data_IF_199806229433
#
_entry.id   IF_199806229433
#
_cell.length_a   1.000
_cell.length_b   1.000
_cell.length_c   1.000
_cell.angle_alpha   90.00
_cell.angle_beta   90.00
_cell.angle_gamma   90.00
#
_symmetry.space_group_name_H-M   'P 1'
#
loop_
_entity.id
_entity.type
_entity.pdbx_description
1 polymer ?
#
# COMPACT_ATOMS: atom_id res chain seq x y z
N UNK A 1 11.03 15.64 2.80
CA UNK A 1 11.81 16.88 2.57
C UNK A 1 12.79 16.80 2.24
N UNK A 2 13.49 16.97 1.21
CA UNK A 2 15.04 17.13 0.83
C UNK A 2 15.32 15.48 0.63
N UNK A 3 14.65 14.78 0.23
CA UNK A 3 15.18 13.43 0.54
C UNK A 3 16.37 13.01 -0.58
N UNK A 4 17.68 11.76 0.05
CA UNK A 4 18.04 11.64 -1.01
C UNK A 4 18.42 10.63 -0.27
N UNK A 5 18.55 9.48 -1.48
CA UNK A 5 18.84 7.89 -1.31
C UNK A 5 19.40 7.54 -2.72
N UNK A 6 21.15 6.49 -2.23
CA UNK A 6 21.51 6.07 -3.22
C UNK A 6 21.79 4.56 -2.67
N UNK A 7 22.42 3.80 -3.37
CA UNK A 7 22.76 2.58 -3.15
C UNK A 7 24.08 2.60 -3.82
N UNK A 8 25.30 2.59 -2.98
CA UNK A 8 26.55 2.43 -3.49
C UNK A 8 26.61 3.71 -4.34
N UNK A 9 27.22 4.09 -5.48
CA UNK A 9 27.03 5.00 -5.82
C UNK A 9 26.61 5.77 -6.81
N UNK A 10 24.93 4.51 -6.80
CA UNK A 10 24.00 5.15 -7.57
C UNK A 10 23.06 6.04 -6.75
N UNK A 11 23.12 7.20 -7.15
CA UNK A 11 21.75 7.88 -6.79
C UNK A 11 20.58 8.13 -7.72
N UNK A 12 19.57 7.30 -6.43
CA UNK A 12 17.79 6.70 -6.92
C UNK A 12 17.15 7.68 -6.36
N UNK A 13 17.03 8.87 -5.07
CA UNK A 13 16.53 10.07 -5.17
C UNK A 13 17.07 10.93 -4.78
N UNK A 14 16.82 12.17 -5.16
CA UNK A 14 17.86 13.34 -5.58
C UNK A 14 16.80 14.66 -5.19
N UNK A 15 16.64 14.83 -3.66
CA UNK A 15 15.86 16.45 -3.58
C UNK A 15 14.77 16.15 -3.62
N UNK A 16 14.19 14.89 -3.25
CA UNK A 16 12.77 15.03 -3.22
C UNK A 16 12.01 15.79 -2.21
N UNK A 17 11.42 16.59 -2.32
CA UNK A 17 10.06 17.16 -1.74
C UNK A 17 8.33 17.26 -1.78
N UNK A 18 7.96 16.68 -1.15
CA UNK A 18 5.95 17.53 -1.62
C UNK A 18 5.60 16.84 -0.50
N UNK A 19 4.23 17.17 -0.30
CA UNK A 19 3.19 17.15 0.83
C UNK A 19 2.01 16.58 0.66
N UNK A 20 1.98 15.26 1.03
CA UNK A 20 0.44 14.59 0.93
C UNK A 20 -0.69 14.81 2.21
N UNK A 21 -1.81 15.23 1.51
CA UNK A 21 -2.78 15.74 2.81
C UNK A 21 -3.29 14.09 3.03
N UNK A 22 -4.31 14.57 4.55
CA UNK A 22 -5.09 12.97 4.39
C UNK A 22 -6.40 13.28 3.79
N UNK A 23 -6.74 12.05 3.54
CA UNK A 23 -7.59 11.55 2.64
C UNK A 23 -7.58 11.82 1.14
N UNK A 24 -6.06 12.56 0.96
CA UNK A 24 -5.70 12.39 -1.03
C UNK A 24 -5.47 10.88 -1.05
N UNK A 25 -5.81 10.54 -2.45
CA UNK A 25 -5.23 9.68 -3.44
C UNK A 25 -4.18 9.94 -4.14
N UNK A 26 -3.24 10.18 -3.33
CA UNK A 26 -2.01 10.82 -3.95
C UNK A 26 -1.30 9.59 -5.27
N UNK A 27 -1.17 10.13 -6.38
CA UNK A 27 -0.05 9.56 -7.27
C UNK A 27 1.47 9.87 -7.67
N UNK A 28 1.79 8.84 -7.54
CA UNK A 28 3.40 8.76 -7.77
C UNK A 28 3.94 8.37 -9.48
N UNK A 29 3.95 9.20 -10.40
CA UNK A 29 4.64 8.81 -11.87
C UNK A 29 5.78 8.89 -11.95
N UNK A 30 6.18 8.04 -13.14
CA UNK A 30 7.49 8.32 -13.66
C UNK A 30 7.66 6.71 -14.16
N UNK A 31 8.46 6.34 -14.98
CA UNK A 31 8.89 5.47 -15.92
C UNK A 31 9.66 4.74 -15.03
N UNK A 32 9.66 3.20 -15.81
CA UNK A 32 10.05 2.08 -15.16
C UNK A 32 12.04 2.84 -14.58
N UNK A 33 12.67 1.89 -13.19
CA UNK A 33 13.40 2.67 -12.87
C UNK A 33 13.78 3.70 -12.26
N UNK A 34 12.89 4.80 -12.19
CA UNK A 34 12.97 6.52 -11.44
C UNK A 34 12.57 6.53 -10.07
N UNK A 35 12.69 5.21 -9.30
CA UNK A 35 12.76 5.41 -8.40
C UNK A 35 11.48 5.14 -7.37
N UNK A 36 10.32 5.24 -7.91
CA UNK A 36 9.00 5.17 -7.23
C UNK A 36 8.81 3.95 -5.99
N UNK A 37 9.07 3.04 -6.48
CA UNK A 37 9.21 2.09 -5.37
C UNK A 37 9.79 1.75 -4.17
N UNK A 38 11.38 2.49 -4.23
CA UNK A 38 12.22 2.89 -3.39
C UNK A 38 11.76 4.10 -2.04
N UNK A 39 11.01 5.04 -2.92
CA UNK A 39 10.73 6.14 -2.74
C UNK A 39 9.25 5.65 -1.75
N UNK A 40 8.59 5.00 -2.06
CA UNK A 40 7.45 4.65 -1.29
C UNK A 40 7.84 3.84 -0.09
N UNK A 41 9.07 3.03 -0.35
CA UNK A 41 9.24 1.77 0.89
C UNK A 41 10.42 3.02 1.70
N UNK A 42 10.81 3.96 1.81
CA UNK A 42 11.03 5.30 2.03
C UNK A 42 10.29 5.66 3.26
N UNK A 43 8.87 5.71 2.37
CA UNK A 43 7.39 6.80 3.47
C UNK A 43 7.15 5.68 4.73
N UNK A 44 7.31 4.34 4.56
CA UNK A 44 7.56 3.14 5.67
C UNK A 44 8.25 2.71 6.19
N UNK A 45 9.61 3.12 6.20
CA UNK A 45 10.39 3.01 6.40
C UNK A 45 10.99 1.57 6.25
N UNK A 46 11.36 0.46 5.38
CA UNK A 46 11.53 -0.20 4.39
C UNK A 46 12.70 -0.40 3.87
N UNK A 47 12.91 0.75 3.80
CA UNK A 47 14.06 1.64 2.89
C UNK A 47 15.23 2.63 4.02
N UNK A 48 15.53 2.70 4.06
CA UNK A 48 16.73 3.90 4.99
C UNK A 48 16.96 5.13 3.84
N UNK A 49 16.89 5.86 3.72
CA UNK A 49 18.12 7.15 2.85
C UNK A 49 19.15 7.83 4.28
N UNK A 50 19.61 8.36 3.02
CA UNK A 50 20.90 8.93 3.73
C UNK A 50 21.11 10.52 4.26
N UNK A 51 20.02 11.24 3.42
CA UNK A 51 19.95 13.03 3.73
C UNK A 51 18.30 13.19 3.78
N UNK A 52 17.53 13.98 4.26
CA UNK A 52 16.15 15.07 4.56
C UNK A 52 15.40 13.75 5.50
N UNK A 53 14.30 14.34 5.20
CA UNK A 53 13.03 13.90 6.31
C UNK A 53 11.78 13.01 5.48
N UNK A 54 11.49 12.07 6.16
CA UNK A 54 10.14 11.50 5.82
C UNK A 54 9.20 12.15 7.07
N UNK A 55 7.88 12.72 7.17
CA UNK A 55 7.67 13.06 8.25
C UNK A 55 5.85 12.18 8.10
N UNK A 56 5.22 11.77 9.32
CA UNK A 56 4.41 10.96 8.67
C UNK A 56 3.48 11.12 10.21
N UNK A 57 2.38 11.75 10.41
CA UNK A 57 1.71 12.07 11.27
C UNK A 57 2.17 13.29 12.46
N UNK A 58 2.77 13.82 11.58
CA UNK A 58 4.03 14.96 12.69
C UNK A 58 4.93 14.59 12.78
N UNK A 59 5.50 12.94 12.68
CA UNK A 59 6.89 12.24 13.21
C UNK A 59 7.72 11.97 11.81
N UNK A 60 8.76 12.59 12.78
CA UNK A 60 9.96 12.24 11.60
C UNK A 60 10.53 11.03 11.71
N UNK A 61 10.13 9.67 11.03
CA UNK A 61 10.55 8.62 10.83
C UNK A 61 11.76 8.17 11.38
N UNK A 62 13.27 9.07 10.49
CA UNK A 62 14.28 8.74 11.13
C UNK A 62 14.76 9.14 12.51
N UNK A 63 14.20 9.93 13.23
CA UNK A 63 13.94 9.94 14.57
C UNK A 63 13.41 9.09 15.47
N UNK A 64 12.59 8.19 14.80
CA UNK A 64 11.96 6.90 15.66
C UNK A 64 13.22 5.65 15.78
N UNK A 65 12.43 5.25 17.43
CA UNK A 65 12.97 4.26 17.63
C UNK A 65 12.31 3.06 16.90
N UNK A 66 13.15 1.76 17.16
CA UNK A 66 12.12 0.42 16.66
C UNK A 66 10.32 -0.02 16.72
N UNK A 67 10.66 0.54 18.01
CA UNK A 67 9.18 0.19 18.67
C UNK A 67 7.80 1.23 17.91
N UNK A 68 8.53 2.72 17.93
CA UNK A 68 7.50 3.60 17.51
C UNK A 68 7.96 3.66 15.76
N UNK A 69 8.77 2.81 15.23
CA UNK A 69 8.28 2.94 14.01
C UNK A 69 7.63 1.49 13.42
N UNK A 70 7.42 0.62 14.33
CA UNK A 70 6.78 -0.35 14.26
C UNK A 70 5.07 -0.11 14.18
N UNK A 71 4.97 0.99 15.79
CA UNK A 71 3.43 1.87 15.72
C UNK A 71 3.09 2.31 14.50
N UNK A 72 4.31 3.53 13.72
CA UNK A 72 3.99 3.71 12.48
C UNK A 72 3.60 2.88 11.00
N UNK A 73 4.64 1.77 11.14
CA UNK A 73 4.12 0.58 10.05
C UNK A 73 2.61 -0.08 10.68
N UNK A 74 2.48 -0.21 11.47
CA UNK A 74 0.82 -0.61 11.52
C UNK A 74 -0.07 0.19 11.08
N UNK A 75 -0.21 1.53 11.32
CA UNK A 75 -1.03 2.96 10.54
C UNK A 75 -0.64 2.25 9.07
N UNK A 76 0.48 2.14 8.48
CA UNK A 76 0.22 1.88 6.94
C UNK A 76 0.08 0.65 6.60
N UNK A 77 -0.68 0.12 5.49
CA UNK A 77 -1.43 -0.69 4.89
C UNK A 77 -0.26 -0.72 3.44
N UNK A 78 0.33 -2.14 2.87
CA UNK A 78 0.90 -2.32 1.71
C UNK A 78 0.60 -2.90 0.97
N UNK A 79 0.48 -2.44 -0.27
CA UNK A 79 -0.39 -3.31 -1.66
C UNK A 79 0.76 -3.68 -2.63
N UNK A 80 1.41 -4.79 -2.33
CA UNK A 80 2.57 -4.94 -3.55
C UNK A 80 2.22 -5.61 -5.06
N UNK A 81 2.87 -5.45 -6.23
CA UNK A 81 2.74 -5.75 -7.30
C UNK A 81 2.40 -7.06 -7.67
N UNK A 82 2.88 -8.10 -6.92
CA UNK A 82 2.80 -9.58 -7.17
C UNK A 82 1.91 -10.03 -5.77
N UNK A 83 0.93 -9.09 -5.22
CA UNK A 83 0.03 -9.41 -4.69
C UNK A 83 0.68 -10.43 -2.91
N UNK A 84 1.69 -11.21 -3.10
CA UNK A 84 2.57 -11.20 -1.95
C UNK A 84 1.88 -12.19 -1.68
N UNK A 85 0.68 -13.26 -1.48
CA UNK A 85 -0.48 -14.17 -0.89
C UNK A 85 0.73 -15.20 -0.78
N UNK A 86 0.26 -15.89 0.59
CA UNK A 86 0.90 -16.94 1.03
C UNK A 86 -0.09 -18.48 0.00
N UNK A 87 0.53 -18.86 -0.48
CA UNK A 87 0.47 -20.10 -0.99
C UNK A 87 -0.44 -20.96 -0.09
N UNK A 88 0.03 -21.12 0.61
CA UNK A 88 -0.41 -22.73 1.91
C UNK A 88 -1.44 -22.15 2.74
N UNK A 89 -1.97 -20.74 2.80
CA UNK A 89 -2.87 -20.21 3.69
C UNK A 89 -4.09 -20.02 2.88
N UNK A 90 -5.43 -19.85 3.04
CA UNK A 90 -6.85 -19.81 2.34
C UNK A 90 -6.61 -18.49 2.81
N UNK A 91 -7.65 -17.50 1.48
CA UNK A 91 -7.88 -16.13 2.43
C UNK A 91 -8.19 -15.82 3.09
N UNK A 92 -8.93 -16.32 4.25
CA UNK A 92 -8.96 -15.65 5.45
C UNK A 92 -7.56 -15.41 6.11
N UNK A 93 -6.76 -16.65 6.24
CA UNK A 93 -5.85 -16.72 7.10
C UNK A 93 -4.86 -15.65 6.43
N UNK A 94 -4.77 -15.41 4.95
CA UNK A 94 -4.17 -14.37 4.18
C UNK A 94 -4.44 -12.98 4.98
N UNK A 95 -5.72 -12.80 4.86
CA UNK A 95 -6.33 -11.53 5.32
C UNK A 95 -5.82 -11.42 6.85
N UNK A 96 -6.08 -12.40 7.54
CA UNK A 96 -5.50 -12.51 9.24
C UNK A 96 -4.16 -12.11 9.36
N UNK A 97 -3.44 -12.36 8.45
CA UNK A 97 -1.86 -12.46 9.03
C UNK A 97 -1.27 -11.33 9.35
N UNK A 98 -1.54 -10.14 9.14
CA UNK A 98 -1.01 -8.74 10.09
C UNK A 98 -1.91 -8.99 11.49
N UNK A 99 -2.44 -9.52 11.99
CA UNK A 99 -3.24 -9.92 12.76
C UNK A 99 -2.40 -10.68 13.84
N UNK A 100 -2.26 -11.79 13.26
CA UNK A 100 -1.08 -12.86 13.78
C UNK A 100 0.54 -11.71 13.69
N UNK A 101 1.03 -11.32 13.05
CA UNK A 101 2.00 -11.14 13.10
C UNK A 101 1.75 -9.70 14.59
N UNK A 102 1.08 -8.91 14.60
CA UNK A 102 1.36 -7.92 15.93
C UNK A 102 0.03 -8.73 16.94
N UNK A 103 -0.04 -9.80 17.47
CA UNK A 103 -0.18 -11.09 18.72
C UNK A 103 -1.44 -10.44 18.96
N UNK A 104 -2.28 -10.25 17.63
CA UNK A 104 -3.77 -9.92 17.83
C UNK A 104 -4.56 -11.50 17.59
N UNK A 105 -5.20 -12.00 18.49
CA UNK A 105 -6.46 -13.20 17.78
C UNK A 105 -6.79 -12.95 16.97
N UNK A 106 -6.92 -13.50 15.58
CA UNK A 106 -7.31 -13.69 14.14
C UNK A 106 -8.89 -13.96 14.81
N UNK A 107 -9.49 -15.25 15.53
CA UNK A 107 -10.33 -15.60 16.00
C UNK A 107 -11.38 -14.88 16.81
N UNK A 108 -10.68 -13.94 17.31
CA UNK A 108 -11.41 -13.25 18.50
C UNK A 108 -12.66 -12.56 17.68
N UNK A 109 -13.62 -12.44 18.74
CA UNK A 109 -15.22 -12.30 17.95
C UNK A 109 -15.08 -10.80 16.80
N UNK A 110 -14.71 -10.04 17.39
CA UNK A 110 -14.06 -8.33 16.76
C UNK A 110 -13.02 -8.51 15.41
N UNK A 111 -11.98 -9.57 15.99
CA UNK A 111 -11.40 -9.41 14.44
C UNK A 111 -11.69 -10.58 13.20
N UNK A 112 -12.48 -11.38 13.89
CA UNK A 112 -13.61 -12.37 12.58
C UNK A 112 -14.69 -11.50 12.12
N UNK A 113 -15.27 -10.75 12.76
CA UNK A 113 -16.33 -10.07 12.30
C UNK A 113 -15.79 -9.05 11.34
N UNK A 114 -14.36 -7.99 11.39
CA UNK A 114 -13.53 -6.97 11.11
C UNK A 114 -13.41 -8.27 10.03
N UNK A 115 -12.84 -9.07 9.97
CA UNK A 115 -12.49 -9.84 8.21
C UNK A 115 -13.39 -10.22 7.61
N UNK A 116 -14.79 -10.68 8.19
CA UNK A 116 -15.63 -10.90 7.71
C UNK A 116 -16.43 -9.67 6.91
N UNK A 117 -15.86 -8.07 7.76
CA UNK A 117 -16.74 -6.87 6.81
C UNK A 117 -15.63 -6.60 5.38
N UNK A 118 -14.19 -6.76 5.74
CA UNK A 118 -13.61 -6.82 4.73
C UNK A 118 -13.69 -7.45 3.76
N UNK A 119 -13.90 -9.17 4.03
CA UNK A 119 -14.29 -10.28 2.84
C UNK A 119 -15.62 -9.42 2.12
N UNK A 120 -16.58 -9.33 2.51
CA UNK A 120 -17.91 -8.44 1.87
C UNK A 120 -17.13 -7.14 1.12
N UNK A 121 -16.31 -6.07 1.50
CA UNK A 121 -15.68 -5.04 0.70
C UNK A 121 -15.21 -5.23 0.04
N UNK A 122 -14.26 -6.31 -0.33
CA UNK A 122 -13.79 -7.28 -1.77
C UNK A 122 -14.36 -7.99 -2.62
N UNK A 123 -15.61 -8.08 -2.20
CA UNK A 123 -16.74 -9.07 -2.72
C UNK A 123 -16.47 -10.76 -2.87
N UNK A 124 -15.83 -11.03 -1.90
CA UNK A 124 -14.80 -12.19 -1.16
C UNK A 124 -15.60 -13.55 -0.31
N UNK A 125 -16.82 -13.15 -0.17
CA UNK A 125 -17.32 -13.97 0.79
C UNK A 125 -17.32 -15.51 1.06
N UNK A 126 -17.96 -15.72 -0.51
CA UNK A 126 -17.93 -17.05 -0.80
C UNK A 126 -16.41 -17.76 -0.73
N UNK A 127 -15.48 -16.61 -1.19
CA UNK A 127 -13.85 -17.22 -1.18
C UNK A 127 -12.87 -17.44 -0.46
N UNK A 128 -13.76 -16.69 1.01
CA UNK A 128 -13.00 -16.88 2.71
C UNK A 128 -12.06 -18.13 2.57
N UNK A 129 -12.28 -19.05 2.33
CA UNK A 129 -11.76 -20.69 1.99
C UNK A 129 -10.90 -21.24 0.77
N UNK A 130 -11.11 -20.78 -0.20
CA UNK A 130 -10.24 -20.84 -1.19
C UNK A 130 -8.99 -20.43 -1.04
N UNK A 131 -7.76 -21.41 -1.49
CA UNK A 131 -6.69 -20.95 -1.66
C UNK A 131 -6.30 -20.04 -3.07
N UNK A 132 -4.87 -19.34 -2.74
CA UNK A 132 -4.87 -18.20 -3.54
C UNK A 132 -4.67 -18.96 -5.09
N UNK A 133 -4.05 -20.40 -5.18
CA UNK A 133 -4.12 -20.93 -6.39
C UNK A 133 -5.51 -21.23 -7.48
N UNK A 134 -6.37 -21.30 -6.40
CA UNK A 134 -8.08 -21.17 -7.01
C UNK A 134 -8.43 -19.51 -6.83
N UNK A 135 -7.87 -18.33 -7.28
CA UNK A 135 -7.88 -17.23 -7.27
C UNK A 135 -7.75 -16.55 -8.83
N UNK A 136 -8.41 -15.86 -9.35
CA UNK A 136 -8.08 -14.67 -10.65
C UNK A 136 -7.31 -13.89 -10.18
N UNK A 137 -6.44 -13.36 -10.68
CA UNK A 137 -5.32 -11.94 -10.36
C UNK A 137 -6.28 -10.78 -9.69
N UNK A 138 -7.43 -10.88 -10.17
CA UNK A 138 -8.38 -9.66 -9.39
C UNK A 138 -8.75 -9.84 -8.67
N UNK A 139 -9.02 -11.20 -8.23
CA UNK A 139 -9.47 -11.88 -6.74
C UNK A 139 -8.05 -11.58 -6.03
N UNK A 140 -7.06 -12.23 -6.22
CA UNK A 140 -5.89 -12.09 -5.26
C UNK A 140 -5.41 -10.61 -5.33
N UNK A 141 -5.69 -9.74 -6.20
CA UNK A 141 -5.67 -8.72 -5.58
C UNK A 141 -6.54 -7.80 -4.58
N UNK A 142 -7.70 -8.04 -4.38
CA UNK A 142 -8.54 -7.75 -4.19
C UNK A 142 -8.39 -8.68 -2.30
N UNK A 143 -7.83 -9.87 -2.09
CA UNK A 143 -7.19 -10.41 -1.28
C UNK A 143 -5.98 -9.45 -0.60
N UNK A 144 -5.33 -9.24 -1.30
CA UNK A 144 -3.94 -8.29 -1.13
C UNK A 144 -4.91 -6.91 -0.68
N UNK A 145 -5.43 -6.38 -0.97
CA UNK A 145 -6.47 -5.00 -0.21
C UNK A 145 -6.72 -5.06 0.68
N UNK A 146 -7.75 -6.57 1.21
CA UNK A 146 -8.23 -6.75 2.23
C UNK A 146 -7.04 -7.29 3.50
N UNK A 147 -6.27 -7.38 3.22
CA UNK A 147 -5.07 -7.97 4.06
C UNK A 147 -4.50 -6.57 4.53
N UNK A 148 -4.11 -5.65 3.86
CA UNK A 148 -3.39 -4.37 4.12
C UNK A 148 -4.71 -3.65 4.96
N UNK A 149 -5.84 -3.76 4.85
CA UNK A 149 -6.62 -3.05 5.52
C UNK A 149 -6.92 -3.35 6.66
N UNK A 150 -6.60 -4.68 7.47
CA UNK A 150 -7.15 -5.86 8.11
C UNK A 150 -6.55 -4.77 9.92
N UNK A 151 -5.94 -3.86 9.71
CA UNK A 151 -5.17 -3.15 10.78
C UNK A 151 -5.72 -2.05 11.07
N UNK A 152 -6.84 -1.86 9.88
CA UNK A 152 -7.47 -0.21 10.28
C UNK A 152 -6.69 0.79 10.22
N UNK A 153 -5.53 0.84 8.88
CA UNK A 153 -4.36 1.44 8.90
C UNK A 153 -4.89 3.20 8.53
N UNK A 154 -4.31 4.18 8.79
CA UNK A 154 -4.51 5.79 7.80
C UNK A 154 -3.73 5.87 6.60
N UNK A 155 -3.16 5.16 6.17
CA UNK A 155 -2.35 5.45 4.72
C UNK A 155 -2.43 3.79 4.06
N UNK A 156 -2.84 3.96 2.92
CA UNK A 156 -2.73 2.48 2.27
C UNK A 156 -1.40 3.34 1.16
N UNK A 157 -0.04 2.25 0.93
CA UNK A 157 1.04 2.54 0.09
C UNK A 157 0.95 1.50 -1.29
N UNK A 158 0.43 2.06 -2.75
CA UNK A 158 -0.25 0.83 -3.45
C UNK A 158 1.61 0.90 -4.48
N UNK A 159 2.25 0.19 -4.70
CA UNK A 159 3.21 -0.27 -5.40
C UNK A 159 2.70 -0.76 -6.79
N UNK A 160 2.36 -0.39 -7.50
CA UNK A 160 1.94 -0.79 -8.75
C UNK A 160 0.72 -1.51 -9.07
N UNK A 161 0.39 -1.56 -8.06
CA UNK A 161 -1.18 -2.44 -7.50
C UNK A 161 -2.22 -2.58 -8.53
N UNK A 162 -1.99 -2.61 -9.89
CA UNK A 162 -2.77 -2.85 -10.65
C UNK A 162 -1.64 -3.50 -12.46
N UNK A 163 -0.75 -3.31 -12.18
CA UNK A 163 0.21 -3.27 -13.29
C UNK A 163 0.11 -5.31 -13.95
N UNK A 164 -0.16 -5.93 -13.37
CA UNK A 164 -0.21 -7.42 -13.69
C UNK A 164 -1.81 -7.39 -14.05
N UNK A 165 -2.58 -6.88 -14.07
CA UNK A 165 -4.13 -6.97 -14.48
C UNK A 165 -4.45 -6.61 -15.60
N UNK A 166 -5.21 -7.06 -16.70
CA UNK A 166 -6.11 -6.37 -17.64
C UNK A 166 -6.96 -5.33 -17.26
N UNK A 167 -7.06 -4.48 -18.46
CA UNK A 167 -7.54 -3.46 -18.12
C UNK A 167 -9.06 -3.19 -17.69
N UNK A 168 -10.02 -3.86 -17.57
CA UNK A 168 -11.45 -4.17 -17.11
C UNK A 168 -11.10 -4.65 -15.47
N UNK A 169 -10.30 -5.10 -15.20
CA UNK A 169 -9.91 -6.06 -13.64
C UNK A 169 -9.48 -4.45 -12.75
N UNK A 170 -8.43 -4.31 -13.87
CA UNK A 170 -7.88 -2.39 -12.92
C UNK A 170 -9.00 -1.61 -13.19
N UNK A 171 -9.84 -1.27 -13.56
CA UNK A 171 -10.89 -0.46 -13.48
C UNK A 171 -11.78 -0.78 -12.21
N UNK A 172 -12.46 -1.78 -12.07
CA UNK A 172 -12.76 -2.48 -10.46
C UNK A 172 -11.91 -2.41 -10.00
N UNK A 173 -10.33 -2.93 -9.20
CA UNK A 173 -9.77 -1.88 -8.41
C UNK A 173 -9.38 -0.89 -8.25
N UNK A 174 -9.40 -0.05 -9.42
CA UNK A 174 -9.30 1.21 -9.05
C UNK A 174 -10.97 1.98 -8.24
N UNK A 175 -11.71 1.37 -8.77
CA UNK A 175 -13.38 1.68 -8.28
C UNK A 175 -13.39 1.34 -6.90
N UNK A 176 -12.95 0.23 -6.63
CA UNK A 176 -12.96 -0.26 -4.76
C UNK A 176 -11.83 0.67 -3.94
N UNK A 177 -10.59 0.93 -4.51
CA UNK A 177 -9.85 2.16 -4.14
C UNK A 177 -10.38 3.65 -3.63
N UNK A 178 -11.34 4.00 -4.53
CA UNK A 178 -11.81 4.95 -4.55
C UNK A 178 -13.19 4.79 -3.38
N UNK A 179 -13.60 3.57 -3.61
CA UNK A 179 -14.47 3.55 -2.64
C UNK A 179 -13.90 3.39 -1.00
N UNK A 180 -12.61 3.06 -1.02
CA UNK A 180 -11.96 2.44 0.61
C UNK A 180 -11.86 3.71 1.41
N UNK A 181 -10.46 4.93 0.02
CA UNK A 181 -10.70 5.88 0.45
C UNK A 181 -11.73 6.57 0.78
N UNK A 182 -13.24 6.95 0.15
CA UNK A 182 -14.36 7.92 0.81
C UNK A 182 -14.87 7.02 2.19
N UNK A 183 -15.44 6.07 2.44
CA UNK A 183 -15.95 5.24 3.33
C UNK A 183 -14.81 4.78 4.73
N UNK A 184 -13.49 4.75 4.23
CA UNK A 184 -12.64 4.80 5.41
C UNK A 184 -11.72 6.18 5.88
N UNK A 185 -11.73 7.29 5.11
CA UNK A 185 -11.05 8.20 5.08
C UNK A 185 -10.00 7.92 5.42
N UNK A 186 -8.82 7.00 4.29
CA UNK A 186 -7.91 6.88 4.61
C UNK A 186 -7.23 7.44 3.29
N UNK A 187 -6.00 8.18 3.70
CA UNK A 187 -5.08 8.48 2.64
C UNK A 187 -4.37 7.57 1.79
N UNK A 188 -4.46 7.01 0.23
CA UNK A 188 -3.99 6.48 -0.46
C UNK A 188 -2.45 7.40 -1.30
N UNK A 189 -1.66 6.14 -1.45
CA UNK A 189 -0.51 6.52 -2.14
C UNK A 189 -0.35 5.45 -3.24
N UNK A 190 -0.23 6.13 -4.41
CA UNK A 190 -0.38 5.42 -5.61
C UNK A 190 1.10 5.31 -6.40
N UNK A 191 1.70 3.96 -6.54
CA UNK A 191 2.61 4.33 -7.71
C UNK A 191 2.59 3.96 -8.75
N UNK A 192 2.73 4.11 -9.80
CA UNK A 192 2.73 3.68 -11.35
C UNK A 192 3.17 4.49 -12.64
N UNK A 193 3.53 3.26 -13.44
CA UNK A 193 3.31 4.32 -14.91
C UNK A 193 3.12 4.37 -15.72
N UNK A 194 1.37 3.70 -14.90
CA UNK A 194 0.19 4.37 -16.42
C UNK A 194 -0.48 5.36 -16.01
N UNK A 195 -0.40 6.34 -17.16
CA UNK A 195 -1.59 7.56 -17.10
C UNK A 195 -2.63 7.79 -16.65
N UNK A 196 -3.23 6.48 -17.15
CA UNK A 196 -4.42 6.22 -16.85
C UNK A 196 -5.22 6.00 -15.55
N UNK A 197 -4.29 5.57 -14.85
CA UNK A 197 -4.61 4.84 -13.11
C UNK A 197 -4.49 6.13 -12.79
N UNK A 198 -4.20 7.65 -12.75
CA UNK A 198 -3.56 8.54 -12.12
C UNK A 198 -4.85 9.16 -12.71
N UNK A 199 -5.05 9.51 -13.96
CA UNK A 199 -6.15 10.62 -14.12
C UNK A 199 -7.79 10.00 -13.48
N UNK A 200 -7.47 8.37 -13.32
CA UNK A 200 -9.06 8.17 -12.40
C UNK A 200 -8.82 8.02 -11.41
N UNK A 201 -8.17 7.62 -10.50
CA UNK A 201 -8.33 8.29 -9.16
C UNK A 201 -7.81 9.26 -8.18
N UNK A 202 -6.31 9.91 -8.66
CA UNK A 202 -5.32 10.62 -8.24
C UNK A 202 -6.30 11.84 -8.33
N UNK A 203 -6.00 12.77 -6.97
CA UNK A 203 -6.57 13.81 -6.91
C UNK A 203 -5.36 14.71 -7.00
N UNK A 204 -4.05 14.54 -6.36
CA UNK A 204 -2.52 14.90 -6.64
C UNK A 204 -1.64 14.58 -7.21
N UNK A 205 -0.59 14.53 -8.08
CA UNK A 205 0.36 14.06 -8.48
C UNK A 205 1.67 14.31 -8.07
N UNK A 206 2.39 13.62 -8.21
CA UNK A 206 3.77 14.33 -8.74
C UNK A 206 4.52 12.87 -9.79
N UNK A 207 5.43 13.71 -10.52
CA UNK A 207 5.98 13.15 -11.63
C UNK A 207 7.69 12.90 -11.25
N UNK A 208 8.06 11.44 -11.04
CA UNK A 208 9.11 11.52 -10.76
C UNK A 208 10.35 11.12 -11.89
N UNK A 209 10.97 11.44 -12.04
CA UNK A 209 12.04 11.83 -13.26
C UNK A 209 13.37 11.92 -12.66
N UNK A 210 14.13 10.62 -13.33
CA UNK A 210 15.56 10.65 -12.79
C UNK A 210 15.80 10.96 -11.62
N UNK A 211 14.91 10.66 -10.52
CA UNK A 211 15.10 10.82 -9.33
C UNK A 211 14.87 11.79 -8.69
N UNK A 212 14.47 12.95 -9.34
CA UNK A 212 13.73 14.07 -8.74
C UNK A 212 11.99 14.16 -9.18
N UNK A 213 11.23 14.90 -8.74
CA UNK A 213 10.00 15.51 -8.79
C UNK A 213 10.38 16.95 -9.56
#
# INVERSE_FOLDING_TARGET
>A
KNLYKSYGSLEVLKDISFKIEKGDIFGIIGQSGAGKSTLLRCFNGLENFQKGEVIVDGQAISSLNKKQMSNIQKEMGMIFQNFNLLNRLNVYDNIALPLKFWKQDPHSLENKQRIEKLLKLVGLEEKSQAYPRQLSGGQKQRVAIARALVLNPKILLCDEATSALDPQITRDILSLLLKINKEMNITIVVVTHQMEVIKQICNKVAFLKDGRV
#
